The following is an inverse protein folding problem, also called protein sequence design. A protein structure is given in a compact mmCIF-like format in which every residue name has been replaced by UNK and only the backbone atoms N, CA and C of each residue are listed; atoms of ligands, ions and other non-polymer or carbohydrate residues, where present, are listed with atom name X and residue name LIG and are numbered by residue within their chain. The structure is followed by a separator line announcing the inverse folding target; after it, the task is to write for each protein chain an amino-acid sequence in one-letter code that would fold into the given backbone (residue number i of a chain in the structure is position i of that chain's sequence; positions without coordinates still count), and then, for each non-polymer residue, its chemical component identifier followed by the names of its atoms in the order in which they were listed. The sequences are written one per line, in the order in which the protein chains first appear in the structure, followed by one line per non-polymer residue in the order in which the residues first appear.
data_IF_953473374261
#
_entry.id   IF_953473374261
#
_cell.length_a   1.000
_cell.length_b   1.000
_cell.length_c   1.000
_cell.angle_alpha   90.00
_cell.angle_beta   90.00
_cell.angle_gamma   90.00
#
_symmetry.space_group_name_H-M   'P 1'
#
loop_
_entity.id
_entity.type
_entity.pdbx_description
1 polymer ?
#
# COMPACT_ATOMS: atom_id res chain seq x y z
N UNK A 1 7.47 -8.39 15.03
CA UNK A 1 7.08 -8.39 13.50
C UNK A 1 5.89 -7.43 13.41
N UNK A 2 5.55 -6.47 12.15
CA UNK A 2 4.30 -5.87 12.63
C UNK A 2 3.89 -6.02 11.45
N UNK A 3 2.35 -6.56 11.28
CA UNK A 3 1.61 -7.22 9.67
C UNK A 3 0.54 -5.55 9.56
N UNK A 4 0.54 -5.19 8.67
CA UNK A 4 -0.32 -4.02 8.00
C UNK A 4 -1.08 -4.76 6.75
N UNK A 5 -2.24 -4.24 6.74
CA UNK A 5 -2.93 -4.96 5.16
C UNK A 5 -2.51 -6.38 4.70
N UNK A 6 -1.94 -7.04 5.71
CA UNK A 6 -2.32 -8.51 5.91
C UNK A 6 -0.57 -8.58 4.95
N UNK A 7 0.04 -7.96 5.29
CA UNK A 7 1.56 -8.16 4.75
C UNK A 7 2.79 -7.75 6.15
N UNK A 8 3.90 -8.77 6.48
CA UNK A 8 4.64 -7.92 6.95
C UNK A 8 5.73 -7.25 6.87
N UNK A 9 5.10 -6.05 7.84
CA UNK A 9 6.75 -5.25 7.37
C UNK A 9 7.37 -5.00 7.98
N UNK A 10 8.85 -4.85 7.60
CA UNK A 10 10.19 -4.29 8.27
C UNK A 10 10.02 -3.40 9.38
N UNK A 11 10.19 -4.05 10.73
CA UNK A 11 10.10 -3.20 11.88
C UNK A 11 11.52 -2.14 12.22
N UNK A 12 12.47 -2.31 11.47
CA UNK A 12 13.85 -1.68 11.57
C UNK A 12 13.90 -0.84 10.81
N UNK A 13 12.71 -0.05 10.07
CA UNK A 13 13.05 0.92 9.05
C UNK A 13 11.81 2.18 9.96
N UNK A 14 12.21 3.27 9.04
CA UNK A 14 11.31 4.30 9.20
C UNK A 14 10.07 3.69 9.43
N UNK A 15 8.81 4.48 9.59
CA UNK A 15 7.58 4.31 9.02
C UNK A 15 7.12 4.29 7.59
N UNK A 16 7.74 5.22 7.08
CA UNK A 16 7.41 5.70 5.58
C UNK A 16 7.97 4.75 4.54
N UNK A 17 9.24 4.17 4.95
CA UNK A 17 9.99 3.27 4.30
C UNK A 17 9.11 1.92 4.44
N UNK A 18 8.72 1.65 5.89
CA UNK A 18 8.32 0.46 5.91
C UNK A 18 6.74 0.05 4.90
N UNK A 19 6.38 0.94 4.97
CA UNK A 19 4.87 1.14 4.39
C UNK A 19 5.02 0.63 2.97
N UNK A 20 6.48 1.46 2.19
CA UNK A 20 6.85 1.01 0.85
C UNK A 20 6.88 -0.27 0.22
N UNK A 21 6.41 -1.04 1.30
CA UNK A 21 6.89 -2.51 1.04
C UNK A 21 5.75 -2.84 0.47
N UNK A 22 4.69 -2.44 0.65
CA UNK A 22 3.51 -2.85 0.34
C UNK A 22 3.26 -2.45 -1.05
N UNK A 23 2.57 -3.34 -2.28
CA UNK A 23 2.40 -2.84 -3.47
C UNK A 23 1.06 -2.06 -3.65
N UNK A 24 1.45 -0.96 -4.56
CA UNK A 24 0.78 -0.06 -4.56
C UNK A 24 0.68 1.12 -4.15
N UNK A 25 1.62 1.18 -2.83
CA UNK A 25 2.08 2.00 -1.73
C UNK A 25 3.59 3.14 -2.16
N UNK A 26 3.81 3.93 -2.88
CA UNK A 26 4.69 4.50 -3.19
C UNK A 26 5.25 5.69 -2.27
N UNK A 27 6.75 5.98 -2.13
CA UNK A 27 6.82 6.95 -0.70
C UNK A 27 5.86 8.13 -0.73
N UNK A 28 5.29 8.79 -1.59
CA UNK A 28 4.18 9.84 -1.75
C UNK A 28 2.83 9.48 -0.61
N UNK A 29 2.32 8.27 -1.12
CA UNK A 29 1.07 7.87 -0.41
C UNK A 29 1.37 7.15 0.87
N UNK A 30 2.68 6.75 0.93
CA UNK A 30 3.35 6.62 2.52
C UNK A 30 3.38 7.67 3.34
N UNK A 31 3.89 8.18 2.74
CA UNK A 31 4.10 9.76 4.02
C UNK A 31 2.23 10.95 3.98
N UNK A 32 1.28 10.28 3.13
CA UNK A 32 0.30 10.69 3.26
C UNK A 32 -0.31 9.95 4.65
N UNK A 33 -0.35 8.40 4.15
CA UNK A 33 -0.96 7.40 5.22
C UNK A 33 -0.11 7.98 6.76
N UNK A 34 1.05 8.05 6.52
CA UNK A 34 1.52 8.50 7.89
C UNK A 34 1.19 9.79 8.40
N UNK A 35 0.43 10.96 7.50
CA UNK A 35 0.37 12.32 8.31
C UNK A 35 -1.22 12.17 8.38
N UNK A 36 -1.81 10.98 7.70
CA UNK A 36 -3.63 10.74 8.17
C UNK A 36 -3.72 9.91 9.41
N UNK A 37 -2.31 9.27 9.55
CA UNK A 37 -2.79 8.39 10.72
C UNK A 37 -1.84 9.45 12.01
N UNK A 38 -1.80 10.66 12.13
CA UNK A 38 -1.39 11.08 12.67
C UNK A 38 0.30 10.77 13.57
N UNK A 39 1.42 9.90 12.50
CA UNK A 39 2.12 9.37 13.05
C UNK A 39 3.37 9.97 12.43
N UNK A 40 4.17 9.91 12.92
CA UNK A 40 5.35 10.60 12.41
C UNK A 40 6.27 9.88 11.33
N UNK A 41 6.36 10.06 10.43
CA UNK A 41 7.21 9.11 9.06
C UNK A 41 8.23 8.50 9.47
N UNK A 42 9.30 9.44 9.70
CA UNK A 42 10.72 9.43 10.15
C UNK A 42 10.53 8.02 11.83
N UNK A 43 9.67 7.96 12.37
CA UNK A 43 9.59 7.32 13.90
C UNK A 43 10.16 6.03 13.07
N UNK A 44 10.60 5.48 13.84
CA UNK A 44 10.84 3.74 13.76
C UNK A 44 9.50 3.01 14.32
N UNK A 45 9.29 1.99 13.30
CA UNK A 45 8.56 1.18 13.27
C UNK A 45 8.21 0.64 14.47
N UNK A 46 9.59 -0.02 14.69
CA UNK A 46 9.33 -0.61 16.38
C UNK A 46 8.80 0.20 17.65
N UNK A 47 8.95 1.34 17.84
CA UNK A 47 8.60 2.50 17.82
C UNK A 47 6.91 2.80 18.31
N UNK A 48 6.34 2.13 17.22
CA UNK A 48 5.15 2.76 17.69
C UNK A 48 3.98 1.90 18.28
N UNK A 49 3.39 2.67 19.02
CA UNK A 49 2.18 1.70 19.74
C UNK A 49 1.29 1.36 18.91
N UNK A 50 0.39 0.52 19.61
CA UNK A 50 -0.27 -0.37 18.82
C UNK A 50 -1.15 0.55 18.20
N UNK A 51 -1.66 1.59 18.94
CA UNK A 51 -3.12 2.47 18.75
C UNK A 51 -2.68 2.98 17.16
N UNK A 52 -1.43 3.57 17.07
CA UNK A 52 -0.52 3.93 15.52
C UNK A 52 -0.45 2.79 14.70
N UNK A 53 0.00 1.50 15.08
CA UNK A 53 0.23 0.53 13.87
C UNK A 53 -1.72 0.74 13.34
N UNK A 54 -2.52 0.62 14.72
CA UNK A 54 -4.14 0.04 13.86
C UNK A 54 -4.51 1.72 13.21
N UNK A 55 -3.93 2.54 13.35
CA UNK A 55 -4.55 3.66 12.59
C UNK A 55 -3.61 3.78 11.27
N UNK A 56 -2.19 3.34 11.20
CA UNK A 56 -1.99 2.70 9.91
C UNK A 56 -2.74 2.01 8.99
N UNK A 57 -3.12 0.83 9.82
CA UNK A 57 -3.91 -0.39 8.90
C UNK A 57 -5.26 -0.01 8.47
N UNK A 58 -5.59 0.61 9.40
CA UNK A 58 -7.01 1.54 9.31
C UNK A 58 -7.13 2.20 7.74
N UNK A 59 -6.09 3.38 7.95
CA UNK A 59 -5.62 4.17 6.53
C UNK A 59 -5.14 3.76 5.16
N UNK A 60 -4.62 2.53 5.91
CA UNK A 60 -4.11 1.86 4.68
C UNK A 60 -5.45 0.45 3.47
N UNK A 61 -5.78 0.39 4.97
CA UNK A 61 -7.41 -0.04 4.27
C UNK A 61 -7.79 0.59 2.89
N UNK A 62 -7.99 1.93 3.18
CA UNK A 62 -9.12 2.70 2.34
C UNK A 62 -8.18 2.86 0.74
N UNK A 63 -6.93 2.34 0.81
CA UNK A 63 -6.60 2.06 -0.64
C UNK A 63 -6.47 0.54 -1.10
N UNK A 64 -6.60 0.99 -3.11
CA UNK A 64 -6.18 -0.60 -3.48
C UNK A 64 -5.05 -0.77 -3.32
N UNK A 65 -5.03 -1.90 -2.36
CA UNK A 65 -2.86 -2.44 -2.53
C UNK A 65 -3.22 -3.47 -2.73
N UNK A 66 -1.79 -4.26 -3.14
CA UNK A 66 -1.40 -5.45 -3.36
C UNK A 66 -2.52 -6.35 -4.53
N UNK A 67 -3.03 -7.59 -3.48
CA UNK A 67 -4.20 -8.27 -4.69
C UNK A 67 -5.19 -7.85 -5.65
N UNK A 68 -5.70 -6.99 -4.92
CA UNK A 68 -6.75 -6.12 -5.31
C UNK A 68 -6.34 -4.94 -7.05
N UNK A 69 -5.54 -4.66 -5.85
CA UNK A 69 -4.57 -3.42 -7.59
C UNK A 69 -3.91 -4.14 -8.65
N UNK A 70 -3.32 -5.78 -7.97
CA UNK A 70 -2.76 -6.61 -9.17
C UNK A 70 -4.27 -7.09 -10.53
N UNK A 71 -5.48 -7.28 -9.91
CA UNK A 71 -6.09 -7.53 -10.41
C UNK A 71 -6.73 -6.75 -11.53
N UNK A 72 -6.65 -5.49 -10.88
CA UNK A 72 -7.59 -4.44 -11.44
C UNK A 72 -6.40 -4.35 -12.68
N UNK A 73 -4.93 -3.79 -12.22
CA UNK A 73 -4.19 -3.71 -13.60
C UNK A 73 -4.24 -5.22 -14.53
N UNK A 74 -4.35 -6.44 -14.18
CA UNK A 74 -4.40 -7.54 -14.97
C UNK A 74 -5.62 -7.48 -16.06
N UNK A 75 -6.47 -7.02 -15.32
CA UNK A 75 -8.19 -6.44 -16.19
C UNK A 75 -7.84 -5.58 -16.84
N UNK A 76 -7.26 -4.69 -16.19
CA UNK A 76 -7.25 -3.13 -17.47
C UNK A 76 -6.35 -3.30 -18.35
N UNK A 77 -5.25 -4.39 -18.32
CA UNK A 77 -4.49 -4.35 -19.03
C UNK A 77 -5.43 -6.11 -20.21
N UNK A 78 -5.89 -6.77 -20.06
CA UNK A 78 -6.67 -7.60 -20.84
C UNK A 78 -7.53 -6.91 -21.19
N UNK A 79 -8.57 -5.98 -21.22
CA UNK A 79 -9.48 -4.98 -21.60
C UNK A 79 -8.67 -4.05 -23.04
N UNK A 80 -7.75 -3.35 -22.69
CA UNK A 80 -6.73 -2.88 -23.24
C UNK A 80 -6.22 -3.65 -24.76
N UNK A 81 -6.29 -5.16 -24.55
CA UNK A 81 -6.07 -5.82 -25.77
C UNK A 81 -6.86 -6.19 -26.23
N UNK A 82 -7.86 -6.74 -25.57
CA UNK A 82 -9.23 -7.22 -26.42
C UNK A 82 -9.74 -5.51 -27.34
N UNK A 83 -9.47 -4.54 -26.63
CA UNK A 83 -9.91 -3.29 -27.67
C UNK A 83 -9.06 -3.18 -28.94
N UNK A 84 -7.96 -3.31 -28.45
CA UNK A 84 -6.91 -3.13 -29.68
C UNK A 84 -6.96 -4.19 -31.03
N UNK A 85 -7.66 -5.34 -30.33
CA UNK A 85 -7.54 -6.45 -32.13
C UNK A 85 -8.66 -6.05 -33.34
N UNK A 86 -8.49 -5.16 -34.27
CA UNK A 86 -8.97 -5.20 -35.04
C UNK A 86 -9.78 -6.54 -35.92
N UNK A 87 -11.03 -6.99 -35.34
CA UNK A 87 -11.89 -7.81 -36.08
C UNK A 87 -11.38 -7.44 -37.88
N UNK A 88 -10.15 -8.24 -38.11
CA UNK A 88 -10.35 -8.16 -39.51
C UNK A 88 -11.36 -8.51 -40.12
N UNK A 89 -12.36 -8.21 -40.81
CA UNK A 89 -13.71 -9.07 -41.49
C UNK A 89 -12.95 -8.91 -43.19
#
# INVERSE_FOLDING_TARGET
MVRIAGINIPVNKAAWVALTSIYGVGPTRAQAICDAAGVPANTRVRNLSEGEVEALRSEVGSYTVEGDLRREVSMNIKRLMDIKAPEVI
#
